data_IF_975055149911
#
_entry.id   IF_975055149911
#
_cell.length_a   1.000
_cell.length_b   1.000
_cell.length_c   1.000
_cell.angle_alpha   90.00
_cell.angle_beta   90.00
_cell.angle_gamma   90.00
#
_symmetry.space_group_name_H-M   'P 1'
#
loop_
_entity.id
_entity.type
_entity.pdbx_description
1 polymer ?
#
# COMPACT_ATOMS: atom_id res chain seq x y z
N UNK A 1 -8.95 -21.71 -8.33
CA UNK A 1 -8.13 -22.33 -7.15
C UNK A 1 -8.25 -20.72 -6.30
N UNK A 2 -8.71 -20.96 -5.81
CA UNK A 2 -8.63 -19.50 -4.35
C UNK A 2 -9.93 -20.32 -3.57
N UNK A 3 -9.57 -21.39 -3.02
CA UNK A 3 -10.17 -22.09 -2.36
C UNK A 3 -9.04 -23.44 -1.48
N UNK A 4 -8.52 -22.93 -0.49
CA UNK A 4 -7.68 -23.73 0.13
C UNK A 4 -6.36 -23.86 0.24
N UNK A 5 -5.19 -22.42 -0.36
CA UNK A 5 -4.29 -21.73 0.20
C UNK A 5 -4.00 -21.98 1.75
N UNK A 6 -3.70 -22.92 2.38
CA UNK A 6 -2.60 -22.29 3.68
C UNK A 6 -1.64 -21.47 3.58
N UNK A 7 -2.03 -20.00 3.93
CA UNK A 7 -1.29 -19.11 3.92
C UNK A 7 0.17 -19.26 4.67
N UNK A 8 1.23 -19.54 3.79
CA UNK A 8 2.55 -19.43 4.57
C UNK A 8 2.43 -18.64 4.91
N UNK A 9 2.69 -17.69 6.18
CA UNK A 9 3.30 -17.01 6.75
C UNK A 9 4.30 -16.47 6.48
N UNK A 10 5.42 -17.47 6.23
CA UNK A 10 6.47 -16.69 5.27
C UNK A 10 6.85 -16.42 3.39
N UNK A 11 5.43 -16.37 3.19
CA UNK A 11 5.59 -15.96 1.91
C UNK A 11 5.51 -14.56 1.83
N UNK A 12 6.36 -13.82 1.02
CA UNK A 12 6.61 -12.39 1.08
C UNK A 12 5.71 -12.03 0.40
N UNK A 13 4.82 -12.43 -0.18
CA UNK A 13 3.48 -11.34 -0.98
C UNK A 13 2.22 -11.28 0.17
N UNK A 14 2.41 -12.30 1.34
CA UNK A 14 1.83 -11.70 2.28
C UNK A 14 2.09 -10.37 2.92
N UNK A 15 3.46 -10.68 3.28
CA UNK A 15 3.64 -9.65 3.84
C UNK A 15 4.38 -8.10 3.29
N UNK A 16 4.03 -7.88 2.06
CA UNK A 16 3.40 -6.61 1.45
C UNK A 16 2.21 -6.71 1.39
N UNK A 17 0.97 -7.34 1.65
CA UNK A 17 -0.13 -7.33 1.81
C UNK A 17 -0.36 -6.58 2.98
N UNK A 18 -0.30 -7.29 3.90
CA UNK A 18 -0.16 -6.66 5.01
C UNK A 18 0.36 -5.12 5.30
N UNK A 19 1.71 -4.79 5.14
CA UNK A 19 2.29 -3.58 4.86
C UNK A 19 1.62 -2.61 4.20
N UNK A 20 1.12 -3.20 2.86
CA UNK A 20 0.08 -2.33 2.45
C UNK A 20 -1.22 -1.69 3.21
N UNK A 21 -1.67 -2.26 3.74
CA UNK A 21 -3.08 -2.36 4.85
C UNK A 21 -2.82 -1.03 5.67
N UNK A 22 -1.88 -1.79 6.52
CA UNK A 22 -1.62 -0.63 7.24
C UNK A 22 -0.56 0.98 7.45
N UNK A 23 0.28 0.79 6.34
CA UNK A 23 0.35 2.22 5.74
C UNK A 23 -0.62 3.18 4.87
N UNK A 24 -1.52 2.36 4.03
CA UNK A 24 -2.24 3.13 3.30
C UNK A 24 -3.34 3.34 4.45
N UNK A 25 -4.11 2.70 5.43
CA UNK A 25 -4.89 3.09 6.49
C UNK A 25 -4.06 4.74 7.23
N UNK A 26 -2.95 4.41 7.75
CA UNK A 26 -2.61 5.75 8.36
C UNK A 26 -2.43 6.56 7.46
N UNK A 27 -2.16 6.86 6.07
CA UNK A 27 -2.26 7.40 4.90
C UNK A 27 -3.79 8.14 5.04
N UNK A 28 -4.66 6.99 4.99
CA UNK A 28 -6.29 7.55 4.79
C UNK A 28 -6.64 8.38 6.01
N UNK A 29 -6.40 7.89 7.51
CA UNK A 29 -6.58 8.87 8.11
C UNK A 29 -5.98 10.48 8.24
N UNK A 30 -4.49 10.33 7.80
CA UNK A 30 -3.94 11.51 7.58
C UNK A 30 -4.78 12.72 6.28
N UNK A 31 -5.44 12.38 5.43
CA UNK A 31 -6.22 12.66 4.23
C UNK A 31 -7.57 12.95 4.99
N UNK A 32 -8.47 12.55 5.62
CA UNK A 32 -9.14 12.78 6.50
C UNK A 32 -8.44 14.22 7.29
N UNK A 33 -7.85 14.51 8.18
CA UNK A 33 -7.65 15.53 8.31
C UNK A 33 -7.59 16.32 7.63
N UNK A 34 -7.07 16.18 6.40
CA UNK A 34 -6.87 17.55 5.29
C UNK A 34 -8.07 17.82 4.61
N UNK A 35 -8.96 17.40 4.52
CA UNK A 35 -10.29 17.27 4.07
C UNK A 35 -10.95 18.31 4.73
N UNK A 36 -10.73 18.39 6.74
CA UNK A 36 -10.85 19.93 6.92
C UNK A 36 -10.54 21.09 6.54
N UNK A 37 -11.21 21.74 6.80
CA UNK A 37 -10.90 23.42 5.89
C UNK A 37 -10.27 23.93 7.27
N UNK A 38 -10.52 23.73 8.23
CA UNK A 38 -10.42 24.39 9.58
C UNK A 38 -8.61 23.73 10.12
N UNK A 39 -8.58 22.75 9.31
CA UNK A 39 -6.65 21.86 9.71
C UNK A 39 -6.63 21.89 8.87
N UNK A 40 -6.77 22.35 7.48
CA UNK A 40 -5.91 22.48 6.05
C UNK A 40 -5.37 24.21 6.14
N UNK A 41 -5.64 24.99 6.47
CA UNK A 41 -5.22 26.66 6.95
C UNK A 41 -3.59 26.25 7.84
N UNK A 42 -4.19 25.12 8.56
CA UNK A 42 -2.77 25.02 9.60
C UNK A 42 -1.70 24.40 8.82
N UNK A 43 -2.21 23.44 8.01
CA UNK A 43 -1.43 22.23 7.54
C UNK A 43 -0.90 22.39 6.07
N UNK A 44 -1.63 23.42 5.53
CA UNK A 44 -1.49 23.54 3.82
C UNK A 44 0.32 24.00 4.02
N UNK A 45 0.98 23.85 2.86
CA UNK A 45 2.47 23.74 2.24
C UNK A 45 3.61 23.60 3.50
N UNK A 46 3.01 22.65 4.47
CA UNK A 46 3.71 22.08 5.03
C UNK A 46 3.85 20.62 4.76
N UNK A 47 5.33 20.04 5.58
CA UNK A 47 5.79 18.27 5.70
C UNK A 47 4.52 17.79 5.97
N UNK A 48 3.32 18.03 6.81
CA UNK A 48 2.16 16.95 6.56
C UNK A 48 1.63 16.85 5.72
N UNK A 49 1.11 17.93 4.74
CA UNK A 49 0.55 17.49 2.95
C UNK A 49 1.44 16.32 2.53
N UNK A 50 2.73 16.59 2.61
CA UNK A 50 4.37 16.29 1.57
C UNK A 50 4.03 14.39 2.14
N UNK A 51 3.80 14.22 3.49
CA UNK A 51 3.98 13.03 4.21
C UNK A 51 2.60 12.05 3.69
N UNK A 52 1.66 12.71 3.99
CA UNK A 52 -0.14 11.96 3.97
C UNK A 52 -0.23 11.82 2.33
N UNK A 53 0.70 12.48 1.20
CA UNK A 53 0.69 12.00 0.06
C UNK A 53 1.46 11.15 -0.60
N UNK A 54 2.41 10.82 0.01
CA UNK A 54 3.89 9.94 0.29
C UNK A 54 3.33 8.42 0.62
N UNK A 55 2.17 8.60 1.54
CA UNK A 55 1.55 7.46 2.71
C UNK A 55 1.00 6.89 1.78
N UNK A 56 0.05 7.84 0.45
CA UNK A 56 -1.17 7.29 -0.25
C UNK A 56 -0.59 6.74 -1.60
N UNK A 57 0.74 7.64 -2.34
CA UNK A 57 1.10 7.28 -3.90
C UNK A 57 2.30 6.50 -3.36
N UNK A 58 3.64 6.38 -2.61
CA UNK A 58 4.31 5.54 -2.87
C UNK A 58 4.39 4.36 -1.96
N UNK A 59 3.11 4.36 -1.04
CA UNK A 59 3.17 3.22 0.03
C UNK A 59 1.47 2.20 -0.14
N UNK A 60 0.77 3.38 -1.72
CA UNK A 60 -0.15 2.75 -1.78
C UNK A 60 -0.11 1.90 -2.86
N UNK A 61 -0.07 3.04 -3.77
CA UNK A 61 -0.14 2.70 -5.61
C UNK A 61 1.09 1.76 -6.08
N UNK A 62 2.38 2.03 -5.62
CA UNK A 62 3.22 1.38 -6.17
C UNK A 62 3.84 0.12 -5.55
N UNK A 63 3.27 -0.14 -3.96
CA UNK A 63 3.61 -1.42 -3.51
C UNK A 63 2.51 -2.23 -3.90
N UNK A 64 1.09 -2.09 -4.98
CA UNK A 64 0.38 -2.37 -5.25
C UNK A 64 0.94 -3.41 -6.59
N UNK A 65 1.31 -1.94 -7.69
CA UNK A 65 2.10 -2.56 -8.51
C UNK A 65 3.51 -3.46 -8.64
N UNK A 66 3.91 -3.96 -7.38
CA UNK A 66 5.38 -4.96 -7.04
C UNK A 66 4.15 -6.28 -6.55
N UNK A 67 3.75 -5.78 -5.85
CA UNK A 67 2.38 -6.95 -5.50
C UNK A 67 1.57 -7.82 -6.71
N UNK A 68 1.27 -6.94 -7.86
CA UNK A 68 1.14 -7.28 -9.18
C UNK A 68 1.84 -8.19 -10.11
N UNK A 69 2.87 -7.45 -10.26
CA UNK A 69 4.21 -8.70 -10.73
C UNK A 69 4.85 -9.80 -10.17
N UNK A 70 5.03 -9.51 -8.60
CA UNK A 70 4.99 -11.32 -8.14
C UNK A 70 4.36 -11.78 -8.33
N UNK A 71 2.72 -11.65 -7.85
CA UNK A 71 1.74 -12.36 -8.17
C UNK A 71 1.68 -13.34 -9.38
N UNK A 72 1.33 -12.08 -10.52
CA UNK A 72 1.29 -12.50 -12.18
C UNK A 72 2.37 -12.98 -12.75
N UNK A 73 3.58 -12.92 -12.18
CA UNK A 73 5.00 -13.16 -12.66
C UNK A 73 5.05 -14.73 -13.37
N UNK A 74 4.83 -16.01 -12.92
CA UNK A 74 4.90 -17.27 -13.21
C UNK A 74 4.25 -17.75 -13.68
N UNK A 75 2.97 -17.07 -14.03
CA UNK A 75 2.13 -17.20 -14.93
C UNK A 75 2.73 -16.51 -16.92
N UNK A 76 3.15 -15.23 -16.29
CA UNK A 76 3.84 -14.97 -17.48
C UNK A 76 5.34 -15.55 -18.26
N UNK A 77 5.92 -15.71 -17.29
CA UNK A 77 7.34 -16.50 -17.14
C UNK A 77 7.56 -17.85 -17.23
N UNK A 78 6.18 -18.72 -16.48
CA UNK A 78 6.71 -19.72 -16.29
C UNK A 78 7.20 -20.32 -15.12
N UNK A 79 8.53 -19.34 -14.49
CA UNK A 79 9.33 -19.69 -13.27
C UNK A 79 8.59 -18.55 -12.45
N UNK A 80 8.73 -18.94 -11.05
CA UNK A 80 8.49 -18.48 -9.52
C UNK A 80 9.21 -17.30 -9.20
N UNK A 81 9.21 -16.25 -8.45
CA UNK A 81 9.61 -15.28 -8.01
C UNK A 81 9.69 -15.47 -6.88
N UNK A 82 10.45 -16.79 -6.22
CA UNK A 82 10.60 -16.98 -4.85
C UNK A 82 12.15 -16.76 -4.38
#
# INVERSE_FOLDING_TARGET
>A
MLGGSRSNLFDPVIWWIIGFIVLFTIGGVTGIMLSASILDVLLHDTWFVVAHFHYVLSLGSYSSVIISVIWWWPIITGFSLN
#
